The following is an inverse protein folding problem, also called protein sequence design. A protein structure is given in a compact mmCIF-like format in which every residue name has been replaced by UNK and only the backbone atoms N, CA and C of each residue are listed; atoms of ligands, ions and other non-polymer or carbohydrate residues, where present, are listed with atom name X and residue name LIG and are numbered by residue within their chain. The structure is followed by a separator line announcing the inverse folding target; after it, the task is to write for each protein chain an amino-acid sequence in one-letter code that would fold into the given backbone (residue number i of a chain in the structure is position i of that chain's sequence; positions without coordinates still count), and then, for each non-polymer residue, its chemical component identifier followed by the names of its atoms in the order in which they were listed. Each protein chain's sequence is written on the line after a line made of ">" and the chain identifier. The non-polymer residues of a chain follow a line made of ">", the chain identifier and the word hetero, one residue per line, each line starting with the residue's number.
data_IF_565442058873
#
_entry.id   IF_565442058873
#
_cell.length_a   1.000
_cell.length_b   1.000
_cell.length_c   1.000
_cell.angle_alpha   90.00
_cell.angle_beta   90.00
_cell.angle_gamma   90.00
#
_symmetry.space_group_name_H-M   'P 1'
#
loop_
_entity.id
_entity.type
_entity.pdbx_description
1 polymer ?
#
# COMPACT_ATOMS: atom_id res chain seq x y z
N UNK A 1 -64.56 16.16 -28.14
CA UNK A 1 -63.77 16.12 -29.04
C UNK A 1 -62.41 15.24 -29.09
N UNK A 2 -62.76 13.71 -29.58
CA UNK A 2 -61.91 12.55 -29.76
C UNK A 2 -60.71 12.86 -30.04
N UNK A 3 -59.74 12.58 -29.86
CA UNK A 3 -58.90 12.07 -30.95
C UNK A 3 -57.86 10.79 -30.42
N UNK A 4 -57.95 9.65 -30.95
CA UNK A 4 -57.92 8.98 -32.23
C UNK A 4 -56.38 8.57 -31.82
N UNK A 5 -56.64 7.13 -31.52
CA UNK A 5 -55.03 6.28 -31.53
C UNK A 5 -54.92 5.37 -32.69
N UNK A 6 -54.37 5.84 -33.62
CA UNK A 6 -53.77 5.03 -34.71
C UNK A 6 -52.66 3.94 -34.39
N UNK A 7 -52.81 2.64 -35.01
CA UNK A 7 -52.37 1.37 -34.84
C UNK A 7 -51.90 1.07 -36.31
N UNK A 8 -50.57 1.63 -36.06
CA UNK A 8 -49.75 0.55 -37.28
C UNK A 8 -49.15 -0.18 -37.23
N UNK A 9 -49.49 -1.59 -38.61
CA UNK A 9 -49.67 -3.03 -38.63
C UNK A 9 -48.44 -2.73 -39.24
N UNK A 10 -47.21 -3.36 -39.08
CA UNK A 10 -46.07 -3.76 -39.15
C UNK A 10 -45.82 -4.90 -39.96
N UNK A 11 -45.44 -5.13 -41.73
CA UNK A 11 -45.94 -6.31 -42.50
C UNK A 11 -44.87 -7.41 -41.79
N UNK A 12 -44.60 -8.73 -41.91
CA UNK A 12 -44.30 -9.78 -41.26
C UNK A 12 -43.54 -10.22 -43.01
N UNK A 13 -42.07 -10.40 -42.98
CA UNK A 13 -40.76 -10.82 -44.08
C UNK A 13 -40.89 -12.16 -44.43
N UNK A 14 -40.89 -12.77 -45.38
CA UNK A 14 -41.04 -14.66 -45.40
C UNK A 14 -39.27 -14.85 -44.78
N UNK A 15 -39.05 -15.82 -44.35
CA UNK A 15 -38.00 -16.90 -44.07
C UNK A 15 -37.19 -16.99 -44.37
N UNK A 16 -36.11 -16.98 -44.75
CA UNK A 16 -35.19 -17.84 -45.65
C UNK A 16 -34.30 -18.93 -44.99
N UNK A 17 -34.10 -20.02 -45.48
CA UNK A 17 -33.59 -20.68 -44.61
C UNK A 17 -31.70 -21.22 -44.95
N UNK A 18 -31.23 -21.26 -43.68
CA UNK A 18 -29.55 -21.07 -43.75
C UNK A 18 -29.07 -22.44 -43.42
N UNK A 19 -28.19 -22.53 -44.08
CA UNK A 19 -27.21 -23.83 -44.67
C UNK A 19 -26.62 -24.10 -43.34
N UNK A 20 -26.95 -25.91 -42.88
CA UNK A 20 -26.78 -26.45 -42.33
C UNK A 20 -25.19 -26.71 -41.92
N UNK A 21 -24.43 -26.04 -40.80
CA UNK A 21 -22.91 -26.83 -40.96
C UNK A 21 -22.70 -27.77 -39.77
N UNK A 22 -21.95 -28.89 -40.59
CA UNK A 22 -21.85 -30.33 -39.54
C UNK A 22 -21.57 -29.78 -38.05
N UNK A 23 -21.86 -30.60 -37.13
CA UNK A 23 -21.61 -30.80 -35.73
C UNK A 23 -20.10 -31.17 -35.38
N UNK A 24 -19.03 -29.80 -35.18
CA UNK A 24 -17.83 -29.87 -35.09
C UNK A 24 -17.95 -30.76 -33.17
N UNK A 25 -17.36 -31.93 -33.00
CA UNK A 25 -17.77 -32.97 -32.05
C UNK A 25 -17.13 -31.83 -30.55
N UNK A 26 -17.68 -31.94 -29.30
CA UNK A 26 -17.40 -31.41 -28.43
C UNK A 26 -15.96 -31.44 -27.73
N UNK A 27 -15.22 -31.23 -27.69
CA UNK A 27 -13.71 -30.48 -26.85
C UNK A 27 -14.00 -30.81 -25.93
N UNK A 28 -13.96 -31.36 -24.70
CA UNK A 28 -14.35 -31.40 -23.64
C UNK A 28 -12.81 -31.01 -22.92
N UNK A 29 -12.60 -29.75 -22.76
CA UNK A 29 -11.71 -29.00 -21.83
C UNK A 29 -11.82 -29.53 -20.26
N UNK A 30 -10.82 -30.12 -19.89
CA UNK A 30 -11.06 -30.89 -18.64
C UNK A 30 -11.08 -29.31 -17.82
N UNK A 31 -12.02 -28.95 -17.19
CA UNK A 31 -12.34 -28.00 -15.73
C UNK A 31 -11.56 -28.33 -14.74
N UNK A 32 -10.56 -27.24 -14.75
CA UNK A 32 -9.06 -27.56 -13.75
C UNK A 32 -10.21 -27.13 -12.42
N UNK A 33 -10.21 -28.33 -11.72
CA UNK A 33 -10.77 -28.59 -9.99
C UNK A 33 -10.20 -27.20 -9.01
N UNK A 34 -11.26 -26.10 -9.58
CA UNK A 34 -10.86 -25.05 -8.31
C UNK A 34 -10.99 -25.26 -7.20
N UNK A 35 -9.58 -25.46 -6.80
CA UNK A 35 -9.47 -25.76 -4.98
C UNK A 35 -9.85 -24.78 -4.36
N UNK A 36 -11.42 -24.56 -3.54
CA UNK A 36 -11.25 -23.50 -2.96
C UNK A 36 -10.45 -23.06 -1.89
N UNK A 37 -10.10 -22.10 -1.36
CA UNK A 37 -8.66 -22.03 0.07
C UNK A 37 -10.02 -22.22 1.26
N UNK A 38 -9.53 -22.99 1.85
CA UNK A 38 -9.98 -23.30 2.94
C UNK A 38 -9.12 -23.13 4.36
N UNK A 39 -9.31 -23.00 5.33
CA UNK A 39 -8.96 -22.56 6.50
C UNK A 39 -7.19 -23.72 7.11
N UNK A 40 -7.56 -25.06 6.21
CA UNK A 40 -6.59 -26.04 6.44
C UNK A 40 -5.80 -25.69 5.24
N UNK A 41 -5.84 -25.19 4.50
CA UNK A 41 -5.19 -25.37 2.88
C UNK A 41 -5.03 -23.75 2.44
N UNK A 42 -4.95 -23.01 3.33
CA UNK A 42 -5.09 -21.26 2.64
C UNK A 42 -3.72 -21.13 1.60
N UNK A 43 -4.18 -21.11 0.64
CA UNK A 43 -3.73 -20.98 -0.44
C UNK A 43 -2.53 -19.27 -0.30
N UNK A 44 -2.98 -18.56 -0.09
CA UNK A 44 -2.58 -17.00 0.19
C UNK A 44 -2.32 -17.28 1.42
N UNK A 45 -2.07 -18.09 2.43
CA UNK A 45 -2.01 -17.78 3.98
C UNK A 45 -3.79 -16.90 4.42
N UNK A 46 -2.85 -16.64 5.70
CA UNK A 46 -3.99 -15.63 6.20
C UNK A 46 -3.77 -14.02 6.81
N UNK A 47 -4.78 -13.09 6.98
CA UNK A 47 -4.54 -12.17 7.08
C UNK A 47 -3.46 -11.84 8.20
N UNK A 48 -2.69 -11.43 7.99
CA UNK A 48 -1.66 -10.60 9.50
C UNK A 48 -2.41 -9.30 10.21
N UNK A 49 -2.07 -9.67 11.81
CA UNK A 49 -2.49 -9.36 12.47
C UNK A 49 -3.82 -9.46 12.52
N UNK A 50 -4.92 -9.67 12.56
CA UNK A 50 -6.24 -10.32 13.07
C UNK A 50 -6.16 -10.67 14.27
N UNK A 51 -6.55 -10.04 15.29
CA UNK A 51 -6.86 -10.44 15.97
C UNK A 51 -8.16 -10.93 16.80
N UNK A 52 -8.63 -11.49 17.68
CA UNK A 52 -10.11 -11.78 18.52
C UNK A 52 -9.69 -11.70 20.17
N UNK A 53 -9.16 -10.11 20.72
CA UNK A 53 -8.71 -9.99 22.13
C UNK A 53 -7.53 -10.60 21.95
N UNK A 54 -6.78 -11.53 22.69
CA UNK A 54 -5.33 -12.01 22.97
C UNK A 54 -5.02 -12.41 21.50
N UNK A 55 -5.92 -13.15 21.35
CA UNK A 55 -6.32 -14.82 20.49
C UNK A 55 -5.72 -14.59 18.93
N UNK A 56 -5.37 -15.32 17.76
CA UNK A 56 -4.96 -15.10 16.87
C UNK A 56 -6.43 -14.95 16.42
N UNK A 57 -6.90 -14.51 15.67
CA UNK A 57 -7.91 -14.36 13.91
C UNK A 57 -7.70 -15.22 13.17
N UNK A 58 -7.60 -16.25 12.99
CA UNK A 58 -7.51 -17.17 11.10
C UNK A 58 -8.54 -16.63 10.37
N UNK A 59 -7.98 -15.12 9.31
CA UNK A 59 -8.71 -15.32 8.37
C UNK A 59 -8.27 -15.41 7.21
N UNK A 60 -8.81 -16.34 6.32
CA UNK A 60 -8.28 -16.95 5.11
C UNK A 60 -8.21 -15.82 3.83
N UNK A 61 -6.90 -15.50 3.10
CA UNK A 61 -6.70 -14.75 2.17
C UNK A 61 -7.46 -15.50 0.76
N UNK A 62 -8.65 -14.62 0.42
CA UNK A 62 -9.15 -15.06 -1.01
C UNK A 62 -7.96 -14.75 -2.49
N UNK A 63 -7.16 -13.90 -1.89
CA UNK A 63 -6.08 -13.20 -2.98
C UNK A 63 -4.84 -12.35 -2.24
N UNK A 64 -3.61 -13.08 -3.62
CA UNK A 64 -2.43 -12.89 -2.83
C UNK A 64 -2.67 -10.92 -2.22
N UNK A 65 -1.55 -11.17 -1.30
CA UNK A 65 -1.12 -9.42 -0.66
C UNK A 65 -0.48 -8.63 -1.95
N UNK A 66 -1.09 -7.38 -1.73
CA UNK A 66 -0.70 -6.69 -2.98
C UNK A 66 0.58 -6.11 -2.85
N UNK A 67 1.22 -5.72 -3.48
CA UNK A 67 2.70 -5.34 -3.14
C UNK A 67 2.59 -4.01 -3.03
N UNK A 68 3.67 -3.37 -1.98
CA UNK A 68 3.49 -2.27 -1.59
C UNK A 68 4.04 -1.26 -3.29
N UNK A 69 3.24 0.29 -2.67
CA UNK A 69 3.50 1.12 -3.26
C UNK A 69 5.09 2.29 -3.09
N UNK A 70 5.83 2.05 -4.30
CA UNK A 70 6.76 2.61 -3.91
C UNK A 70 6.86 4.26 -3.85
N UNK A 71 5.89 5.01 -4.34
CA UNK A 71 5.42 6.46 -4.90
C UNK A 71 4.64 6.51 -3.31
N UNK A 72 4.92 7.38 -2.31
CA UNK A 72 4.44 8.37 -0.97
C UNK A 72 2.86 8.75 -1.31
N UNK A 73 2.79 9.37 -2.91
CA UNK A 73 1.90 10.48 -3.44
C UNK A 73 0.70 8.98 -3.87
N UNK A 74 1.33 8.02 -4.42
CA UNK A 74 0.06 7.01 -4.95
C UNK A 74 0.09 6.67 -4.05
N UNK A 75 0.45 6.31 -2.63
CA UNK A 75 -0.31 5.34 -1.71
C UNK A 75 -1.02 6.15 -0.91
N UNK A 76 -0.97 7.36 -0.59
CA UNK A 76 -1.73 8.20 -0.07
C UNK A 76 -3.05 8.76 -0.76
N UNK A 77 -2.97 8.77 -2.32
CA UNK A 77 -4.32 8.66 -3.13
C UNK A 77 -4.71 7.60 -2.98
N UNK A 78 -4.04 6.06 -3.01
CA UNK A 78 -4.95 4.73 -3.08
C UNK A 78 -5.80 4.90 -1.47
N UNK A 79 -4.98 5.31 -0.45
CA UNK A 79 -5.61 5.10 0.77
C UNK A 79 -7.11 6.29 1.17
N UNK A 80 -6.81 7.38 0.15
CA UNK A 80 -7.89 8.38 -0.01
C UNK A 80 -9.29 7.70 -0.32
N UNK A 81 -8.79 6.81 -1.29
CA UNK A 81 -9.93 6.43 -2.47
C UNK A 81 -10.56 5.16 -1.77
N UNK A 82 -9.69 4.01 -1.09
CA UNK A 82 -9.62 2.95 -0.36
C UNK A 82 -10.70 2.90 0.65
N UNK A 83 -10.44 4.17 1.88
CA UNK A 83 -10.96 4.31 3.04
C UNK A 83 -12.35 4.44 3.42
N UNK A 84 -12.93 5.04 1.92
CA UNK A 84 -14.73 5.42 1.96
C UNK A 84 -15.43 4.59 1.83
N UNK A 85 -14.69 3.23 1.45
CA UNK A 85 -15.87 2.02 0.58
C UNK A 85 -15.44 1.21 2.04
N UNK A 86 -14.50 1.22 2.63
CA UNK A 86 -14.02 0.40 3.97
C UNK A 86 -15.18 0.70 5.16
N UNK A 87 -15.70 2.57 4.99
CA UNK A 87 -16.37 3.09 6.18
C UNK A 87 -17.68 2.55 5.83
N UNK A 88 -18.21 2.48 4.24
CA UNK A 88 -19.36 2.25 4.11
C UNK A 88 -19.80 1.02 4.68
N UNK A 89 -18.86 -0.30 4.47
CA UNK A 89 -19.54 -1.53 4.88
C UNK A 89 -19.57 -1.87 5.83
N UNK A 90 -18.29 -0.67 7.17
CA UNK A 90 -18.47 -0.75 8.29
C UNK A 90 -20.22 -0.60 9.05
N UNK A 91 -20.19 0.55 7.99
CA UNK A 91 -21.75 1.50 8.30
C UNK A 91 -22.73 0.31 8.41
N UNK A 92 -22.76 -0.04 6.91
CA UNK A 92 -23.88 -1.40 6.03
C UNK A 92 -24.02 -2.31 7.92
N UNK A 93 -22.63 -3.37 8.14
CA UNK A 93 -22.37 -4.26 9.20
C UNK A 93 -22.80 -3.89 10.26
N UNK A 94 -22.83 -2.43 11.12
CA UNK A 94 -23.29 -1.84 12.09
C UNK A 94 -24.86 -1.81 12.20
N UNK A 95 -25.59 -1.30 11.18
CA UNK A 95 -26.68 -1.10 11.14
C UNK A 95 -27.35 -2.73 10.98
N UNK A 96 -27.24 -3.47 10.19
CA UNK A 96 -27.77 -4.74 10.24
C UNK A 96 -27.51 -5.61 11.12
N UNK A 97 -26.54 -5.70 12.19
CA UNK A 97 -26.26 -6.27 12.99
C UNK A 97 -26.45 -5.90 14.66
N UNK A 98 -26.80 -4.18 14.73
CA UNK A 98 -26.56 -3.62 15.81
C UNK A 98 -25.50 -4.08 16.67
N UNK A 99 -24.13 -4.38 16.05
CA UNK A 99 -22.83 -3.84 16.90
C UNK A 99 -22.19 -3.10 16.82
N UNK A 100 -21.61 -3.16 18.24
CA UNK A 100 -20.17 -2.20 18.48
C UNK A 100 -19.17 -2.05 17.55
N UNK A 101 -18.73 -1.37 17.41
CA UNK A 101 -18.05 -1.10 15.83
C UNK A 101 -17.24 0.40 15.86
N UNK A 102 -15.85 0.30 16.24
CA UNK A 102 -14.67 1.39 15.82
C UNK A 102 -13.82 0.74 14.93
N UNK A 103 -13.52 1.95 13.96
CA UNK A 103 -12.41 2.01 13.45
C UNK A 103 -11.51 3.28 13.21
N UNK A 104 -10.69 2.95 13.12
CA UNK A 104 -9.40 4.36 13.19
C UNK A 104 -8.23 3.98 12.11
N UNK A 105 -8.18 4.93 11.00
CA UNK A 105 -7.23 5.08 10.01
C UNK A 105 -6.39 6.04 9.83
N UNK A 106 -4.85 6.21 9.48
CA UNK A 106 -4.24 7.01 9.15
C UNK A 106 -3.08 6.59 8.43
N UNK A 107 -3.19 7.58 7.47
CA UNK A 107 -1.88 7.59 6.28
C UNK A 107 -0.80 8.07 6.74
N UNK A 108 0.54 7.51 6.80
CA UNK A 108 1.66 8.04 7.35
C UNK A 108 2.23 9.31 7.15
N UNK A 109 1.95 9.54 5.74
CA UNK A 109 2.23 10.76 4.88
C UNK A 109 0.78 11.78 5.51
N UNK A 110 -0.25 11.96 5.73
CA UNK A 110 -1.46 12.61 5.87
C UNK A 110 -1.19 13.48 6.47
N UNK A 111 -1.55 15.19 6.38
CA UNK A 111 -1.34 15.89 7.24
C UNK A 111 -2.62 16.55 8.16
N UNK A 112 -3.69 15.93 7.53
CA UNK A 112 -5.25 15.83 8.10
C UNK A 112 -5.10 14.74 9.53
N UNK A 113 -5.71 14.59 10.26
CA UNK A 113 -5.84 13.98 11.25
C UNK A 113 -6.32 12.48 11.09
N UNK A 114 -6.46 11.70 12.02
CA UNK A 114 -6.93 10.63 11.71
C UNK A 114 -8.19 10.29 11.27
N UNK A 115 -9.10 9.39 9.69
CA UNK A 115 -9.88 9.20 9.68
C UNK A 115 -10.68 7.82 10.43
N UNK A 116 -11.61 8.38 11.19
CA UNK A 116 -12.51 7.50 12.21
C UNK A 116 -14.30 7.24 11.50
N UNK A 117 -14.49 6.01 12.10
CA UNK A 117 -15.85 5.83 11.95
C UNK A 117 -16.16 4.89 13.13
N UNK A 118 -17.71 5.26 14.07
CA UNK A 118 -17.72 4.67 15.15
C UNK A 118 -19.38 4.42 14.96
N UNK A 119 -20.21 2.64 15.33
CA UNK A 119 -21.06 2.46 15.08
C UNK A 119 -22.24 2.93 16.12
N UNK A 120 -23.16 3.98 15.30
CA UNK A 120 -24.10 4.66 15.85
C UNK A 120 -24.70 4.06 17.20
N UNK A 121 -24.38 2.85 17.57
CA UNK A 121 -25.06 1.86 19.21
C UNK A 121 -23.63 2.22 20.49
N UNK A 122 -22.39 1.96 19.48
CA UNK A 122 -21.26 2.21 20.37
C UNK A 122 -21.54 4.04 21.09
N UNK A 123 -21.66 5.16 19.85
CA UNK A 123 -21.47 6.62 20.14
C UNK A 123 -22.72 6.32 21.11
N UNK A 124 -24.00 5.88 20.71
CA UNK A 124 -24.98 6.23 22.21
C UNK A 124 -25.09 5.17 23.42
N UNK A 125 -24.22 3.80 23.62
CA UNK A 125 -23.60 3.15 24.94
C UNK A 125 -22.36 4.21 25.60
N UNK A 126 -21.48 4.76 24.63
CA UNK A 126 -20.24 5.07 25.55
C UNK A 126 -19.49 6.09 24.79
N UNK A 127 -20.40 7.37 24.95
CA UNK A 127 -20.24 8.87 23.99
C UNK A 127 -18.64 9.25 24.44
N UNK A 128 -18.49 9.37 25.57
CA UNK A 128 -17.33 9.96 26.42
C UNK A 128 -16.20 9.16 25.94
N UNK A 129 -16.19 7.69 26.34
CA UNK A 129 -15.35 7.26 26.30
C UNK A 129 -14.46 6.76 24.60
N UNK A 130 -15.73 6.96 23.37
CA UNK A 130 -15.10 7.44 22.54
C UNK A 130 -14.47 8.32 22.10
N UNK A 131 -14.45 9.38 22.49
CA UNK A 131 -13.91 10.71 22.62
C UNK A 131 -12.36 10.05 23.33
N UNK A 132 -12.40 9.89 24.33
CA UNK A 132 -11.04 9.23 24.73
C UNK A 132 -10.01 8.58 23.94
N UNK A 133 -10.88 7.36 23.63
CA UNK A 133 -9.96 6.41 22.72
C UNK A 133 -9.95 6.87 21.41
N UNK A 134 -10.53 7.81 20.49
CA UNK A 134 -9.87 8.37 19.26
C UNK A 134 -9.08 9.49 19.98
N UNK A 135 -8.42 10.22 20.56
CA UNK A 135 -7.90 11.74 21.01
C UNK A 135 -6.62 10.36 21.67
N UNK A 136 -6.54 9.33 22.07
CA UNK A 136 -5.52 8.23 22.28
C UNK A 136 -5.13 7.73 21.26
N UNK A 137 -5.43 7.74 20.88
CA UNK A 137 -4.96 6.72 18.99
C UNK A 137 -4.09 7.73 18.14
N UNK A 138 -5.13 8.97 17.97
CA UNK A 138 -4.92 10.11 17.13
C UNK A 138 -3.21 10.73 17.98
N UNK A 139 -3.11 10.95 19.30
CA UNK A 139 -1.78 11.48 19.55
C UNK A 139 -0.77 9.89 19.56
N UNK A 140 -1.44 8.80 19.87
CA UNK A 140 -0.23 7.74 19.67
C UNK A 140 0.43 8.08 18.17
N UNK A 141 -0.28 8.22 17.24
CA UNK A 141 -0.02 7.88 15.81
C UNK A 141 0.61 9.15 15.61
N UNK A 142 0.12 10.61 16.18
CA UNK A 142 1.09 11.48 15.95
C UNK A 142 2.38 11.37 16.37
N UNK A 143 2.67 11.17 17.38
CA UNK A 143 3.70 10.22 18.46
C UNK A 143 4.72 9.52 17.29
N UNK A 144 4.04 8.53 16.93
CA UNK A 144 4.99 7.77 15.83
C UNK A 144 5.18 8.46 14.71
N UNK A 145 4.71 9.24 14.62
CA UNK A 145 5.25 10.35 13.09
C UNK A 145 6.20 10.72 13.38
N UNK A 146 5.91 12.00 14.52
CA UNK A 146 7.01 12.46 15.17
C UNK A 146 8.41 11.72 15.33
N UNK A 147 8.42 10.62 16.04
CA UNK A 147 9.39 9.62 16.32
C UNK A 147 9.98 9.67 14.66
N UNK A 148 9.35 8.88 14.03
CA UNK A 148 9.64 8.68 12.61
C UNK A 148 10.21 9.42 11.74
N UNK A 149 10.01 11.21 11.96
CA UNK A 149 10.69 12.25 11.29
C UNK A 149 12.27 12.46 12.12
N UNK A 150 11.93 11.81 13.80
CA UNK A 150 13.47 12.46 14.28
C UNK A 150 14.29 11.68 13.65
N UNK A 151 13.67 10.03 13.66
CA UNK A 151 14.84 9.43 13.21
C UNK A 151 15.18 9.06 11.38
N UNK A 152 14.66 9.68 11.12
CA UNK A 152 15.18 10.09 9.70
C UNK A 152 15.78 11.27 9.68
N UNK A 153 15.78 12.63 10.28
CA UNK A 153 16.58 13.67 10.58
C UNK A 153 17.92 13.22 10.98
N UNK A 154 17.69 12.49 12.34
CA UNK A 154 19.29 11.82 12.87
C UNK A 154 20.16 11.05 11.79
N UNK A 155 19.29 9.79 11.09
CA UNK A 155 19.95 9.49 10.10
C UNK A 155 20.76 10.44 8.74
N UNK A 156 19.90 11.35 8.37
CA UNK A 156 20.47 12.37 7.27
C UNK A 156 21.84 13.36 7.62
N UNK A 157 21.92 13.53 9.55
CA UNK A 157 22.86 14.25 10.25
C UNK A 157 24.51 13.23 9.89
N UNK A 158 23.82 11.84 10.19
CA UNK A 158 24.88 11.03 9.97
C UNK A 158 25.50 10.95 8.74
N UNK A 159 24.57 10.91 8.41
CA UNK A 159 25.01 10.81 7.13
C UNK A 159 25.91 11.85 6.07
N UNK A 160 25.66 13.53 6.18
CA UNK A 160 25.75 14.20 6.27
C UNK A 160 27.20 14.70 6.92
N UNK A 161 27.49 13.76 7.97
CA UNK A 161 28.96 13.91 8.61
C UNK A 161 29.95 12.99 7.64
N UNK A 162 29.77 11.86 7.69
CA UNK A 162 30.29 10.54 6.82
C UNK A 162 30.52 11.41 5.63
N UNK A 163 29.82 11.78 4.37
CA UNK A 163 30.43 12.62 3.60
C UNK A 163 31.41 13.58 3.75
N UNK A 164 31.57 14.25 4.50
CA UNK A 164 32.06 14.99 5.00
C UNK A 164 33.38 14.46 5.07
N UNK A 165 33.37 13.71 6.20
CA UNK A 165 34.40 12.81 6.61
C UNK A 165 34.97 12.12 5.20
N UNK A 166 34.13 11.19 4.83
CA UNK A 166 34.86 10.85 3.33
C UNK A 166 35.64 11.80 2.65
N UNK A 167 35.03 13.01 2.47
CA UNK A 167 35.72 14.22 1.67
C UNK A 167 36.66 14.55 1.63
N UNK A 168 37.10 14.40 3.47
CA UNK A 168 38.43 14.90 4.11
C UNK A 168 39.40 13.56 3.68
N UNK A 169 39.36 12.62 4.04
CA UNK A 169 39.94 11.60 3.80
C UNK A 169 40.22 11.36 2.34
N UNK A 170 39.67 11.79 1.53
CA UNK A 170 39.80 11.75 -0.04
C UNK A 170 40.99 13.08 -0.22
N UNK A 171 40.32 13.96 0.74
CA UNK A 171 41.41 15.31 0.31
C UNK A 171 43.16 15.38 0.44
N UNK A 172 43.20 14.55 1.75
CA UNK A 172 44.05 13.94 2.34
C UNK A 172 45.33 12.64 1.58
N UNK A 173 44.62 11.80 1.25
CA UNK A 173 44.88 10.82 0.23
C UNK A 173 45.33 11.25 -1.10
N UNK A 174 44.46 12.03 -1.55
CA UNK A 174 45.23 13.08 -2.85
C UNK A 174 46.39 13.77 -2.39
N UNK A 175 46.57 14.54 -1.31
CA UNK A 175 47.53 15.22 -1.58
C UNK A 175 48.88 13.97 -0.84
N UNK A 176 48.95 13.38 -0.10
CA UNK A 176 49.51 12.49 -0.03
C UNK A 176 50.29 11.50 -1.38
N UNK A 177 49.08 11.68 -2.27
CA UNK A 177 49.54 11.09 -3.25
C UNK A 177 50.81 11.90 -4.19
N UNK A 178 50.28 13.09 -4.03
CA UNK A 178 50.95 14.15 -4.74
C UNK A 178 52.59 14.18 -4.46
N UNK A 179 52.47 14.39 -2.65
CA UNK A 179 53.91 14.41 -2.10
C UNK A 179 54.70 13.49 -2.66
N UNK A 180 53.73 11.68 -2.48
CA UNK A 180 55.13 10.62 -3.15
C UNK A 180 55.39 11.05 -4.68
N UNK A 181 54.51 11.60 -5.33
CA UNK A 181 55.11 11.97 -6.41
C UNK A 181 55.81 12.57 -6.64
N UNK A 182 56.27 14.06 -6.15
CA UNK A 182 57.20 14.54 -5.89
C UNK A 182 58.48 14.22 -5.15
N UNK A 183 58.31 13.49 -4.17
CA UNK A 183 59.32 12.80 -3.36
C UNK A 183 60.16 11.69 -4.71
N UNK A 184 59.44 11.26 -5.35
CA UNK A 184 59.75 9.80 -6.58
C UNK A 184 60.35 10.95 -6.93
N UNK A 185 60.44 11.90 -7.95
CA UNK A 185 60.63 12.49 -9.15
C UNK A 185 62.14 13.57 -8.71
N UNK A 186 62.30 13.87 -7.33
CA UNK A 186 63.06 14.10 -6.83
C UNK A 186 64.35 13.24 -6.55
N UNK A 187 63.87 12.19 -6.21
CA UNK A 187 65.05 11.40 -6.07
C UNK A 187 65.71 10.40 -7.29
N UNK A 188 65.05 10.60 -8.56
CA UNK A 188 65.19 10.17 -9.80
C UNK A 188 65.78 11.57 -10.15
N UNK A 189 65.78 12.78 -10.42
CA UNK A 189 66.72 13.85 -10.30
C UNK A 189 68.26 13.84 -9.54
N UNK A 190 68.05 13.01 -8.23
CA UNK A 190 68.98 13.45 -7.63
C UNK A 190 70.12 11.70 -8.21
N UNK A 191 69.12 10.74 -8.62
CA UNK A 191 70.16 9.71 -9.26
C UNK A 191 70.96 10.34 -10.27
N UNK A 192 69.92 11.12 -11.62
CA UNK A 192 70.81 11.06 -12.41
C UNK A 192 72.04 12.06 -12.39
N UNK A 193 72.02 12.76 -11.45
CA UNK A 193 72.87 14.30 -11.06
C UNK A 193 74.16 13.45 -10.30
N UNK A 194 74.07 12.26 -9.71
CA UNK A 194 75.61 11.33 -8.88
C UNK A 194 76.28 10.26 -10.23
N UNK A 195 75.91 10.48 -11.02
CA UNK A 195 76.08 8.83 -12.40
C UNK A 195 77.34 10.13 -13.38
N UNK A 196 78.34 10.67 -12.82
CA UNK A 196 79.21 11.53 -13.49
C UNK A 196 80.69 11.39 -11.86
#
# INVERSE_FOLDING_TARGET
>A
MDSGFEVETIPILPTTPTPETPPSAPQSTAKKRQVRATVANPYHGHVAGAQRGIDTFKIVRKHAPPAPLDSTKDAAAYFNQSIGPIIERCEDIARKTGCWLFIGAQHITAQNGMVHYVSPRLVSDAPEEIEDITNELDDLIRGLRKSRRHDALRVCVELAEAEREKQRLAAELQAMKQKELETAELLHRLQAQGSL
#
